data_IF_199852928379
#
_entry.id   IF_199852928379
#
_cell.length_a   1.000
_cell.length_b   1.000
_cell.length_c   1.000
_cell.angle_alpha   90.00
_cell.angle_beta   90.00
_cell.angle_gamma   90.00
#
_symmetry.space_group_name_H-M   'P 1'
#
loop_
_entity.id
_entity.type
_entity.pdbx_description
1 polymer ?
#
# COMPACT_ATOMS: atom_id res chain seq x y z
N UNK A 1 5.49 -8.17 -22.49
CA UNK A 1 5.29 -9.22 -23.03
C UNK A 1 4.58 -8.41 -24.40
N UNK A 2 4.65 -7.10 -24.58
CA UNK A 2 3.74 -6.02 -25.51
C UNK A 2 4.84 -5.89 -26.06
N UNK A 3 6.27 -5.02 -25.71
CA UNK A 3 7.34 -4.57 -26.45
C UNK A 3 8.10 -5.85 -27.61
N UNK A 4 7.83 -6.74 -26.71
CA UNK A 4 8.16 -8.13 -27.68
C UNK A 4 7.38 -8.56 -28.53
N UNK A 5 6.29 -8.09 -28.61
CA UNK A 5 5.12 -8.49 -29.60
C UNK A 5 4.66 -9.83 -29.68
N UNK A 6 4.78 -10.42 -28.16
CA UNK A 6 4.31 -12.20 -27.68
C UNK A 6 2.75 -11.76 -27.59
N UNK A 7 2.29 -10.79 -27.77
CA UNK A 7 0.78 -10.72 -27.08
C UNK A 7 0.27 -8.87 -27.80
N UNK A 8 -0.89 -8.60 -28.29
CA UNK A 8 -1.18 -7.94 -28.59
C UNK A 8 -1.83 -6.96 -27.98
N UNK A 9 -1.79 -5.75 -28.11
CA UNK A 9 -2.21 -4.41 -26.69
C UNK A 9 -3.98 -4.88 -26.49
N UNK A 10 -4.82 -5.17 -27.72
CA UNK A 10 -5.88 -5.55 -27.86
C UNK A 10 -6.36 -6.99 -26.86
N UNK A 11 -5.57 -8.19 -26.92
CA UNK A 11 -5.66 -9.10 -26.06
C UNK A 11 -5.14 -8.89 -24.78
N UNK A 12 -3.91 -7.94 -24.41
CA UNK A 12 -3.82 -7.58 -23.32
C UNK A 12 -4.96 -6.79 -22.52
N UNK A 13 -5.40 -5.71 -23.43
CA UNK A 13 -6.68 -4.96 -23.07
C UNK A 13 -7.79 -6.29 -22.16
N UNK A 14 -8.37 -7.23 -23.71
CA UNK A 14 -9.19 -8.09 -23.26
C UNK A 14 -9.25 -9.19 -21.96
N UNK A 15 -7.62 -9.52 -21.81
CA UNK A 15 -7.06 -10.03 -20.64
C UNK A 15 -7.83 -9.33 -19.04
N UNK A 16 -7.15 -7.91 -19.38
CA UNK A 16 -7.04 -7.10 -18.15
C UNK A 16 -8.52 -6.93 -17.62
N UNK A 17 -9.76 -6.62 -18.85
CA UNK A 17 -11.29 -7.31 -18.31
C UNK A 17 -11.91 -8.62 -17.77
N UNK A 18 -11.43 -9.10 -18.52
CA UNK A 18 -11.34 -10.87 -18.17
C UNK A 18 -10.57 -11.42 -17.11
N UNK A 19 -9.80 -10.79 -16.15
CA UNK A 19 -9.31 -10.83 -15.09
C UNK A 19 -9.93 -10.10 -13.54
N UNK A 20 -10.42 -8.73 -14.19
CA UNK A 20 -10.87 -8.02 -13.45
C UNK A 20 -12.44 -8.76 -13.27
N UNK A 21 -13.48 -8.95 -14.02
CA UNK A 21 -14.45 -9.16 -13.95
C UNK A 21 -14.65 -11.25 -12.93
N UNK A 22 -13.58 -11.94 -13.51
CA UNK A 22 -13.17 -13.10 -12.55
C UNK A 22 -12.92 -12.74 -11.00
N UNK A 23 -12.29 -11.90 -10.81
CA UNK A 23 -11.68 -11.63 -9.63
C UNK A 23 -12.99 -11.00 -8.80
N UNK A 24 -13.16 -10.12 -9.28
CA UNK A 24 -14.95 -9.54 -8.33
C UNK A 24 -16.51 -10.84 -8.53
N UNK A 25 -16.15 -11.98 -9.57
CA UNK A 25 -17.39 -13.18 -9.39
C UNK A 25 -16.62 -13.47 -8.13
N UNK A 26 -15.31 -14.19 -8.37
CA UNK A 26 -14.59 -15.03 -6.90
C UNK A 26 -14.71 -14.43 -5.76
N UNK A 27 -15.04 -13.12 -5.70
CA UNK A 27 -14.65 -12.36 -4.13
C UNK A 27 -15.99 -12.28 -3.90
N UNK A 28 -17.27 -12.42 -4.24
CA UNK A 28 -18.22 -12.89 -3.79
C UNK A 28 -18.24 -13.87 -2.68
N UNK A 29 -17.81 -14.95 -3.41
CA UNK A 29 -17.75 -16.18 -2.43
C UNK A 29 -16.63 -15.99 -0.73
N UNK A 30 -16.19 -14.72 -0.79
CA UNK A 30 -15.39 -14.45 0.55
C UNK A 30 -15.65 -13.05 1.44
N UNK A 31 -17.03 -12.92 1.18
CA UNK A 31 -17.98 -12.10 2.08
C UNK A 31 -17.82 -10.71 1.30
N UNK A 32 -18.61 -9.79 1.83
CA UNK A 32 -19.04 -8.53 1.26
C UNK A 32 -17.49 -7.27 1.65
N UNK A 33 -16.70 -7.99 2.14
CA UNK A 33 -15.53 -6.74 2.49
C UNK A 33 -14.55 -7.00 1.26
N UNK A 34 -14.52 -8.14 1.42
CA UNK A 34 -13.67 -8.47 0.27
C UNK A 34 -14.03 -8.54 -0.98
N UNK A 35 -15.20 -8.77 -1.54
CA UNK A 35 -15.76 -7.68 -2.74
C UNK A 35 -15.80 -6.39 -2.84
N UNK A 36 -16.41 -5.42 -1.72
CA UNK A 36 -16.18 -4.07 -1.80
C UNK A 36 -14.39 -3.64 -2.01
N UNK A 37 -13.76 -4.66 -1.17
CA UNK A 37 -12.05 -4.13 -1.46
C UNK A 37 -12.22 -4.51 -2.93
N UNK A 38 -12.11 -5.62 -3.53
CA UNK A 38 -11.87 -6.42 -4.84
C UNK A 38 -12.39 -5.07 -5.63
N UNK A 39 -13.93 -4.37 -5.56
CA UNK A 39 -14.41 -3.17 -6.39
C UNK A 39 -13.73 -2.35 -6.49
N UNK A 40 -13.27 -1.59 -5.19
CA UNK A 40 -12.28 -0.64 -5.09
C UNK A 40 -10.93 -0.86 -5.77
N UNK A 41 -10.09 -1.75 -5.56
CA UNK A 41 -8.85 -2.04 -6.50
C UNK A 41 -9.30 -2.09 -7.85
N UNK A 42 -10.35 -2.21 -8.32
CA UNK A 42 -10.71 -2.17 -9.86
C UNK A 42 -10.56 -0.67 -10.33
N UNK A 43 -11.49 -0.12 -9.33
CA UNK A 43 -11.51 1.68 -9.61
C UNK A 43 -10.23 2.19 -9.17
N UNK A 44 -9.34 1.75 -8.17
CA UNK A 44 -8.34 2.18 -8.34
C UNK A 44 -7.40 2.05 -8.92
N UNK A 45 -7.11 0.73 -9.81
CA UNK A 45 -6.63 0.57 -11.40
C UNK A 45 -6.98 1.92 -12.43
N UNK A 46 -8.21 1.77 -12.44
CA UNK A 46 -8.99 2.40 -13.84
C UNK A 46 -8.27 3.76 -13.40
N UNK A 47 -8.38 4.33 -12.10
CA UNK A 47 -8.18 5.42 -11.90
C UNK A 47 -6.43 5.74 -12.06
N UNK A 48 -5.84 4.55 -12.07
CA UNK A 48 -4.08 4.76 -11.81
C UNK A 48 -4.51 5.25 -13.53
N UNK A 49 -4.76 4.05 -14.46
CA UNK A 49 -4.09 3.95 -15.71
C UNK A 49 -4.68 4.64 -17.08
N UNK A 50 -6.09 5.19 -16.48
CA UNK A 50 -6.78 5.54 -17.37
C UNK A 50 -7.05 6.85 -17.56
N UNK A 51 -6.98 7.68 -16.11
CA UNK A 51 -6.74 8.92 -15.89
C UNK A 51 -5.62 9.62 -16.13
N UNK A 52 -4.10 8.52 -16.56
CA UNK A 52 -3.25 9.12 -16.43
C UNK A 52 -2.89 9.32 -15.13
N UNK A 53 -2.70 8.98 -13.89
CA UNK A 53 -2.31 9.68 -12.38
C UNK A 53 -1.13 9.11 -12.21
N UNK A 54 -0.60 7.97 -13.09
CA UNK A 54 0.83 7.67 -13.04
C UNK A 54 1.67 8.50 -13.72
N UNK A 55 1.48 9.90 -14.50
CA UNK A 55 2.38 10.61 -14.89
C UNK A 55 2.95 11.51 -13.96
N UNK A 56 2.34 11.60 -12.90
CA UNK A 56 2.79 12.66 -11.60
C UNK A 56 3.28 11.84 -10.71
N UNK A 57 4.78 11.92 -10.11
CA UNK A 57 5.60 10.85 -8.81
C UNK A 57 4.21 10.75 -7.34
N UNK A 58 4.13 11.91 -7.31
CA UNK A 58 2.91 12.36 -6.15
C UNK A 58 1.72 11.32 -6.38
N UNK A 59 0.95 11.79 -7.27
CA UNK A 59 -0.21 10.91 -7.65
C UNK A 59 -0.41 9.63 -8.08
N UNK A 60 1.25 8.75 -8.70
CA UNK A 60 1.24 7.53 -8.69
C UNK A 60 1.16 7.35 -7.39
N UNK A 61 2.18 7.61 -6.05
CA UNK A 61 2.22 7.00 -5.03
C UNK A 61 1.06 6.83 -4.37
N UNK A 62 0.48 8.07 -4.10
CA UNK A 62 -1.07 8.00 -3.81
C UNK A 62 -1.71 6.95 -4.25
N UNK A 63 -2.08 6.50 -5.62
CA UNK A 63 -2.92 5.42 -5.82
C UNK A 63 -2.25 4.27 -5.75
N UNK A 64 -0.57 3.98 -5.31
CA UNK A 64 0.07 2.46 -4.71
C UNK A 64 -0.57 2.08 -3.80
N UNK A 65 -0.22 3.86 -2.62
CA UNK A 65 -1.13 3.05 -1.24
C UNK A 65 -2.40 2.83 -1.08
N UNK A 66 -3.33 3.70 -1.86
CA UNK A 66 -4.77 3.45 -1.75
C UNK A 66 -5.16 1.96 -2.10
N UNK A 67 -4.50 1.33 -3.05
CA UNK A 67 -4.29 0.00 -3.46
C UNK A 67 -4.36 -1.02 -2.16
N UNK A 68 -2.82 -0.47 -1.79
CA UNK A 68 -2.40 -1.59 -0.76
C UNK A 68 -3.86 -1.35 0.66
N UNK A 69 -4.03 0.25 0.73
CA UNK A 69 -5.15 0.37 1.59
C UNK A 69 -6.61 -0.86 1.41
N UNK A 70 -6.75 -0.99 0.30
CA UNK A 70 -8.17 -1.64 0.00
C UNK A 70 -8.14 -3.22 0.42
N UNK A 71 -6.69 -3.57 -0.30
CA UNK A 71 -6.34 -4.89 0.17
C UNK A 71 -6.59 -4.85 1.82
N UNK A 72 -5.92 -3.98 2.52
CA UNK A 72 -6.35 -4.24 4.20
C UNK A 72 -7.69 -4.43 4.47
N UNK A 73 -8.28 -3.46 4.28
CA UNK A 73 -9.67 -3.73 4.65
C UNK A 73 -10.21 -4.52 4.13
N UNK A 74 -9.94 -5.47 3.00
CA UNK A 74 -10.61 -6.84 2.93
C UNK A 74 -10.39 -7.49 3.86
N UNK A 75 -9.48 -7.89 4.68
CA UNK A 75 -9.10 -8.73 5.75
C UNK A 75 -9.62 -8.77 7.38
N UNK A 76 -10.05 -7.06 6.87
CA UNK A 76 -10.60 -6.73 8.43
C UNK A 76 -11.78 -6.72 8.67
N UNK A 77 -12.64 -6.93 9.56
CA UNK A 77 -13.83 -7.07 10.23
C UNK A 77 -14.58 -6.68 11.45
N UNK A 78 -13.22 -5.47 11.59
CA UNK A 78 -14.14 -4.34 12.55
C UNK A 78 -13.14 -3.26 12.99
N UNK A 79 -13.19 -2.11 12.68
CA UNK A 79 -12.21 -1.44 12.65
C UNK A 79 -12.58 -0.55 14.12
N UNK A 80 -11.38 -0.99 15.08
CA UNK A 80 -11.36 -0.53 16.00
C UNK A 80 -10.29 0.87 15.96
N UNK A 81 -10.37 2.20 16.94
CA UNK A 81 -8.97 2.65 16.98
C UNK A 81 -8.44 2.26 17.42
N UNK A 82 -7.57 1.78 17.90
CA UNK A 82 -6.71 1.06 17.68
C UNK A 82 -5.94 0.28 16.76
N UNK A 83 -6.87 -0.69 16.07
CA UNK A 83 -6.82 -0.99 14.72
C UNK A 83 -6.77 -0.22 13.51
N UNK A 84 -6.82 1.26 13.81
CA UNK A 84 -6.42 2.39 12.95
C UNK A 84 -4.90 2.62 12.70
N UNK A 85 -4.46 2.90 13.66
CA UNK A 85 -3.11 3.19 13.82
C UNK A 85 -2.34 1.77 12.68
N UNK A 86 -2.16 0.81 12.63
CA UNK A 86 -1.76 -0.43 12.32
C UNK A 86 -1.20 -0.20 10.71
N UNK A 87 -2.58 0.33 10.08
CA UNK A 87 -2.56 0.53 8.69
C UNK A 87 -2.50 1.65 7.98
N UNK A 88 -2.54 2.70 9.09
CA UNK A 88 -2.30 4.65 8.93
C UNK A 88 -0.41 3.99 9.15
N UNK A 89 -0.01 3.40 9.86
CA UNK A 89 1.83 3.55 9.95
C UNK A 89 1.69 2.50 8.66
N UNK A 90 1.46 1.42 7.92
CA UNK A 90 1.69 0.88 6.88
C UNK A 90 1.96 1.42 5.31
N UNK A 91 0.46 2.40 5.73
CA UNK A 91 0.20 3.52 4.03
C UNK A 91 1.34 4.28 4.39
N UNK A 92 2.03 4.94 5.40
CA UNK A 92 2.91 6.12 5.58
C UNK A 92 4.06 5.44 5.49
N UNK A 93 4.68 4.26 5.75
CA UNK A 93 5.43 3.40 5.43
C UNK A 93 5.67 2.92 3.72
N UNK A 94 4.79 2.48 3.18
CA UNK A 94 4.66 2.53 1.55
C UNK A 94 5.06 3.75 0.76
N UNK A 95 3.92 4.92 1.35
CA UNK A 95 4.29 6.40 0.69
C UNK A 95 5.46 6.62 0.56
N UNK A 96 6.34 6.95 2.14
CA UNK A 96 7.62 6.97 1.95
C UNK A 96 8.72 5.97 1.37
N UNK A 97 8.57 4.67 1.19
CA UNK A 97 9.55 4.04 0.74
C UNK A 97 9.09 3.38 -1.06
N UNK A 98 8.08 3.75 -0.95
CA UNK A 98 7.55 3.07 -2.74
C UNK A 98 8.50 3.62 -3.78
N UNK A 99 8.84 5.03 -3.24
CA UNK A 99 9.91 5.71 -4.79
C UNK A 99 11.36 4.79 -4.93
N UNK A 100 11.60 3.99 -4.07
CA UNK A 100 12.51 2.85 -3.83
C UNK A 100 12.66 2.39 -5.36
N UNK A 101 11.38 1.87 -5.87
CA UNK A 101 10.77 0.83 -7.27
C UNK A 101 11.81 1.77 -8.44
N UNK A 102 11.65 3.46 -8.64
CA UNK A 102 12.13 4.14 -9.65
C UNK A 102 13.12 4.39 -9.79
N UNK A 103 14.38 3.93 -9.13
CA UNK A 103 15.26 4.21 -8.74
C UNK A 103 16.49 3.09 -10.47
N UNK A 104 15.99 2.10 -10.16
CA UNK A 104 16.11 1.35 -11.38
C UNK A 104 15.57 1.54 -12.90
N UNK A 105 14.60 2.07 -12.43
CA UNK A 105 13.59 2.31 -13.77
C UNK A 105 13.86 3.43 -14.66
N UNK A 106 14.71 4.52 -13.96
CA UNK A 106 14.48 6.14 -14.33
C UNK A 106 15.02 5.98 -16.06
N UNK A 107 16.01 5.24 -16.41
CA UNK A 107 16.02 5.28 -18.06
C UNK A 107 14.60 5.23 -18.89
N UNK A 108 13.71 4.05 -18.32
CA UNK A 108 12.36 3.77 -18.88
C UNK A 108 11.45 4.72 -18.42
N UNK A 109 11.41 5.30 -17.78
CA UNK A 109 10.72 6.28 -16.88
C UNK A 109 11.27 7.75 -17.75
N UNK A 110 12.37 8.00 -18.04
CA UNK A 110 12.61 9.11 -19.07
C UNK A 110 12.30 8.74 -20.31
N UNK A 111 12.44 8.01 -21.10
CA UNK A 111 11.68 7.77 -21.94
C UNK A 111 10.34 7.69 -22.27
N UNK A 112 9.71 7.28 -21.58
CA UNK A 112 8.10 7.29 -21.24
C UNK A 112 7.70 8.70 -20.96
N UNK A 113 8.57 9.87 -20.95
CA UNK A 113 8.18 10.87 -20.02
C UNK A 113 7.86 11.14 -19.02
N UNK A 114 8.15 10.41 -18.02
CA UNK A 114 7.46 10.29 -16.62
C UNK A 114 8.65 11.10 -15.69
N UNK A 115 7.78 11.85 -14.72
CA UNK A 115 8.86 12.93 -13.78
C UNK A 115 8.81 12.17 -12.45
N UNK A 116 9.86 11.23 -12.34
CA UNK A 116 9.39 10.38 -11.22
C UNK A 116 11.18 10.82 -10.12
N UNK A 117 10.73 10.56 -8.58
CA UNK A 117 11.66 11.16 -7.92
C UNK A 117 13.09 11.41 -7.97
N UNK A 118 13.61 10.03 -8.62
CA UNK A 118 15.12 10.30 -9.06
C UNK A 118 15.38 11.11 -10.42
N UNK A 119 14.57 11.34 -10.86
CA UNK A 119 14.17 11.88 -12.27
C UNK A 119 14.35 13.53 -11.96
N UNK A 120 13.63 14.00 -11.13
CA UNK A 120 13.69 15.06 -10.62
C UNK A 120 14.80 15.77 -9.32
N UNK A 121 15.06 14.66 -8.95
CA UNK A 121 16.42 15.19 -7.75
C UNK A 121 17.25 13.86 -7.45
N UNK A 122 18.13 13.46 -8.19
CA UNK A 122 19.11 12.46 -7.83
C UNK A 122 19.86 12.00 -7.38
N UNK A 123 20.47 13.20 -6.72
CA UNK A 123 21.36 12.73 -5.56
C UNK A 123 20.24 13.26 -3.85
N UNK A 124 19.20 14.53 -4.31
CA UNK A 124 18.30 14.50 -3.04
C UNK A 124 18.00 13.75 -2.75
N UNK A 125 17.13 12.07 -3.70
CA UNK A 125 16.86 11.33 -4.09
C UNK A 125 16.90 10.29 -2.71
N UNK A 126 18.48 10.20 -3.27
CA UNK A 126 19.45 9.31 -2.38
C UNK A 126 19.20 9.49 -0.88
N UNK A 127 19.86 10.45 -0.34
CA UNK A 127 20.32 11.34 0.49
C UNK A 127 18.63 10.96 1.41
N UNK A 128 17.57 11.01 0.89
CA UNK A 128 16.23 11.02 1.03
C UNK A 128 15.89 9.24 1.94
N UNK A 129 16.54 8.52 0.70
CA UNK A 129 16.67 7.00 0.96
C UNK A 129 17.00 6.71 2.02
N UNK A 130 18.53 6.82 1.89
CA UNK A 130 19.91 6.72 3.40
C UNK A 130 19.50 7.16 4.88
N UNK A 131 18.45 8.30 4.43
CA UNK A 131 17.84 8.81 6.20
C UNK A 131 17.12 8.49 6.42
N UNK A 132 15.64 8.42 5.72
CA UNK A 132 14.61 7.57 6.05
C UNK A 132 14.83 6.49 6.32
N UNK A 133 15.06 5.34 5.56
CA UNK A 133 15.05 3.69 5.76
C UNK A 133 15.73 3.69 7.19
N UNK A 134 16.26 4.47 7.75
CA UNK A 134 16.96 3.91 9.34
C UNK A 134 15.72 4.82 10.20
N UNK A 135 15.41 5.93 9.78
CA UNK A 135 14.77 6.51 10.84
C UNK A 135 13.27 6.04 11.11
N UNK A 136 12.53 5.35 9.73
CA UNK A 136 11.61 4.84 9.44
C UNK A 136 11.31 3.44 10.83
N UNK A 137 12.10 2.46 11.35
CA UNK A 137 12.02 1.38 11.74
C UNK A 137 12.33 2.44 13.52
N UNK A 138 12.93 2.83 13.57
CA UNK A 138 12.71 3.92 14.92
C UNK A 138 11.51 4.89 15.44
N UNK A 139 11.07 5.19 14.24
CA UNK A 139 9.84 5.76 14.72
C UNK A 139 8.92 4.87 14.95
N UNK A 140 8.85 3.74 13.90
CA UNK A 140 7.87 2.40 14.46
C UNK A 140 8.03 2.28 15.61
N UNK A 141 9.49 1.71 16.31
CA UNK A 141 9.37 0.83 17.27
C UNK A 141 9.14 2.02 18.64
N UNK A 142 9.37 3.32 18.16
CA UNK A 142 9.13 4.15 19.39
C UNK A 142 7.35 4.35 19.38
N UNK A 143 6.40 4.08 18.23
CA UNK A 143 5.04 3.90 18.55
C UNK A 143 4.64 2.88 19.27
N UNK A 144 5.36 1.57 18.82
CA UNK A 144 4.56 0.20 19.35
C UNK A 144 5.17 -0.08 21.24
N UNK A 145 6.32 0.94 21.29
CA UNK A 145 6.48 0.86 22.67
C UNK A 145 6.04 1.48 23.67
N UNK A 146 5.22 2.55 23.21
CA UNK A 146 4.13 3.71 24.13
C UNK A 146 2.79 2.56 24.31
N UNK A 147 3.05 1.65 23.56
CA UNK A 147 1.76 0.48 23.45
C UNK A 147 2.00 -0.58 24.47
N UNK A 148 3.09 -1.17 24.29
CA UNK A 148 3.86 -2.30 25.34
C UNK A 148 3.28 -1.68 27.08
N UNK A 149 3.82 -0.22 27.40
CA UNK A 149 3.62 0.22 28.45
C UNK A 149 2.34 0.40 28.86
N UNK A 150 1.20 0.89 27.70
CA UNK A 150 -0.38 0.77 28.27
C UNK A 150 -0.95 -0.51 28.67
N UNK A 151 -0.35 -1.79 28.03
CA UNK A 151 -0.74 -3.21 28.13
C UNK A 151 -0.51 -3.74 29.04
N UNK A 152 0.92 -3.51 29.68
CA UNK A 152 1.43 -4.14 30.92
C UNK A 152 1.08 -3.31 32.35
N UNK A 153 0.02 -2.27 32.12
CA UNK A 153 -0.30 -1.88 33.26
C UNK A 153 -1.70 -2.23 33.40
N UNK A 154 -2.42 -3.33 32.77
CA UNK A 154 -3.53 -3.60 32.92
C UNK A 154 -3.62 -5.06 33.82
N UNK A 155 -2.79 -5.82 33.55
CA UNK A 155 -2.22 -6.76 34.70
C UNK A 155 -1.38 -6.55 35.72
N UNK A 156 -1.02 -5.33 36.39
CA UNK A 156 -1.11 -5.25 37.38
C UNK A 156 -2.10 -4.61 38.25
N UNK A 157 -3.47 -4.87 38.35
CA UNK A 157 -4.45 -5.14 39.10
C UNK A 157 -4.35 -6.35 39.94
N UNK A 158 -3.50 -6.20 40.99
CA UNK A 158 -3.70 -7.18 42.43
C UNK A 158 -5.25 -7.22 42.65
N UNK A 159 -5.53 -8.68 42.35
CA UNK A 159 -6.87 -8.68 42.99
C UNK A 159 -6.36 -8.83 44.39
N UNK A 160 -7.09 -7.76 45.54
CA UNK A 160 -7.20 -8.72 46.34
C UNK A 160 -7.44 -9.60 47.41
N UNK A 161 -8.74 -10.35 46.34
CA UNK A 161 -9.55 -11.72 46.62
C UNK A 161 -9.42 -12.42 46.22
N UNK A 162 -7.70 -13.59 46.57
CA UNK A 162 -7.14 -14.59 46.18
C UNK A 162 -7.93 -15.49 45.53
N UNK A 163 -8.74 -15.91 44.30
CA UNK A 163 -9.59 -16.56 43.92
C UNK A 163 -8.72 -17.04 42.27
N UNK A 164 -8.03 -18.08 42.36
CA UNK A 164 -7.59 -18.66 40.93
C UNK A 164 -9.29 -19.46 40.32
N UNK A 165 -9.19 -18.65 39.00
CA UNK A 165 -9.79 -19.89 38.03
C UNK A 165 -8.68 -19.66 36.78
#
# INVERSE_FOLDING_TARGET
PVPSRRICVEDCHALRCGLMVFCLGISFLFGVNVHVSSALLIVVDFVRDDFGLSRHYVSKNFCTVGGYATLELAGESSIDKMTLTAPVCHALVIFMTIHVQDFPDTNGDRKSGRRTLPIVAPEGSRIYMICLLPLLPLALTSIWSQGSYRSTGDWIRIDEDGVFL
#
